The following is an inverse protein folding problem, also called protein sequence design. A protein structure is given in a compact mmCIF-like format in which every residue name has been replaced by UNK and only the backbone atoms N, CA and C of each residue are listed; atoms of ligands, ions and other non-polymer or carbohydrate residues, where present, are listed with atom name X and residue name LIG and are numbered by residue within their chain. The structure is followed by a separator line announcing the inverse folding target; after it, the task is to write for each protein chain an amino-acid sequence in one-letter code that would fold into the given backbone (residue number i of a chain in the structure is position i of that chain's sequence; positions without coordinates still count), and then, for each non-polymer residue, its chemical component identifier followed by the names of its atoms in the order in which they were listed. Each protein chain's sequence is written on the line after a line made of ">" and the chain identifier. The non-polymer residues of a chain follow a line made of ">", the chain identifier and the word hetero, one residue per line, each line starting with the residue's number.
data_IF_478841302853
#
_entry.id   IF_478841302853
#
_cell.length_a   1.000
_cell.length_b   1.000
_cell.length_c   1.000
_cell.angle_alpha   90.00
_cell.angle_beta   90.00
_cell.angle_gamma   90.00
#
_symmetry.space_group_name_H-M   'P 1'
#
loop_
_entity.id
_entity.type
_entity.pdbx_description
1 polymer ?
#
# COMPACT_ATOMS: atom_id res chain seq x y z
N UNK A 1 68.90 2.64 -30.83
CA UNK A 1 67.79 3.85 -30.92
C UNK A 1 67.19 3.50 -29.53
N UNK A 2 66.97 3.81 -28.06
CA UNK A 2 67.22 4.85 -27.77
C UNK A 2 66.06 6.14 -28.04
N UNK A 3 64.93 6.60 -27.31
CA UNK A 3 64.62 6.96 -26.17
C UNK A 3 63.51 7.62 -25.91
N UNK A 4 62.78 6.35 -24.63
CA UNK A 4 61.88 7.10 -23.05
C UNK A 4 61.31 8.40 -23.27
N UNK A 5 60.12 7.80 -22.62
CA UNK A 5 59.41 8.79 -21.49
C UNK A 5 58.63 7.87 -20.46
N UNK A 6 58.83 7.56 -19.20
CA UNK A 6 59.17 7.95 -18.16
C UNK A 6 57.41 8.87 -18.28
N UNK A 7 56.85 9.02 -16.68
CA UNK A 7 56.99 8.76 -15.06
C UNK A 7 55.55 9.02 -14.01
N UNK A 8 55.08 7.46 -13.74
CA UNK A 8 55.15 7.73 -11.84
C UNK A 8 54.17 8.61 -11.44
N UNK A 9 53.45 7.92 -10.64
CA UNK A 9 52.83 8.10 -9.52
C UNK A 9 52.64 7.13 -8.46
N UNK A 10 53.11 7.18 -7.33
CA UNK A 10 53.02 6.28 -6.30
C UNK A 10 52.68 6.89 -5.17
N UNK A 11 52.33 6.17 -3.74
CA UNK A 11 52.23 6.58 -2.56
C UNK A 11 50.78 7.22 -2.09
N UNK A 12 50.19 6.57 -0.78
CA UNK A 12 51.15 6.43 0.64
C UNK A 12 50.17 5.51 1.15
N UNK A 13 50.64 5.05 2.26
CA UNK A 13 50.40 3.94 3.27
C UNK A 13 49.88 4.73 4.60
N UNK A 14 48.68 4.35 5.50
CA UNK A 14 48.62 4.11 6.88
C UNK A 14 48.55 5.28 8.06
N UNK A 15 47.61 5.78 8.72
CA UNK A 15 47.29 4.69 9.63
C UNK A 15 46.27 5.10 10.67
N UNK A 16 45.86 4.16 11.40
CA UNK A 16 44.53 3.90 12.63
C UNK A 16 44.21 5.16 13.00
N UNK A 17 42.99 4.63 13.55
CA UNK A 17 42.41 5.45 15.09
C UNK A 17 41.22 4.67 15.54
N UNK A 18 41.85 3.52 16.37
CA UNK A 18 40.59 2.77 16.98
C UNK A 18 40.31 3.50 18.47
N UNK A 19 39.58 4.23 18.40
CA UNK A 19 38.86 4.75 19.99
C UNK A 19 37.87 3.94 20.49
N UNK A 20 38.25 3.15 21.29
CA UNK A 20 37.68 2.72 22.16
C UNK A 20 36.60 3.67 23.32
N UNK A 21 35.05 3.83 23.33
CA UNK A 21 34.73 4.56 24.10
C UNK A 21 33.29 3.58 24.41
N UNK A 22 34.38 3.17 25.63
CA UNK A 22 33.09 2.45 26.73
C UNK A 22 31.94 3.57 27.40
N UNK A 23 31.12 2.81 27.13
CA UNK A 23 29.35 3.42 28.00
C UNK A 23 29.19 2.23 28.16
N UNK A 24 28.70 2.38 29.68
CA UNK A 24 28.26 0.90 30.60
C UNK A 24 26.83 1.25 30.65
N UNK A 25 26.07 0.81 30.04
CA UNK A 25 24.58 0.85 30.59
C UNK A 25 23.97 -0.68 31.03
N UNK A 26 23.99 -0.89 32.65
CA UNK A 26 23.47 -1.63 33.65
C UNK A 26 22.85 -3.12 32.50
N UNK A 27 22.95 -4.21 32.93
CA UNK A 27 22.18 -5.67 33.22
C UNK A 27 20.64 -5.44 33.43
N UNK A 28 19.46 -5.53 32.62
CA UNK A 28 18.05 -5.93 32.66
C UNK A 28 17.98 -6.99 32.15
N UNK A 29 18.16 -8.20 32.62
CA UNK A 29 17.37 -9.75 31.81
C UNK A 29 15.91 -9.11 31.20
N UNK A 30 15.73 -9.42 30.25
CA UNK A 30 14.30 -10.27 29.62
C UNK A 30 14.57 -10.29 27.86
N UNK A 31 14.29 -11.58 27.87
CA UNK A 31 13.87 -12.04 26.36
C UNK A 31 15.39 -12.37 25.25
N UNK A 32 15.04 -13.87 24.60
CA UNK A 32 16.36 -13.76 23.44
C UNK A 32 15.94 -12.94 22.00
N UNK A 33 16.78 -11.93 22.25
CA UNK A 33 16.72 -10.90 21.46
C UNK A 33 18.42 -11.56 21.48
N UNK A 34 18.32 -12.44 20.40
CA UNK A 34 19.56 -12.68 19.48
C UNK A 34 19.70 -10.96 18.57
N UNK A 35 20.52 -10.42 18.57
CA UNK A 35 20.05 -9.53 17.29
C UNK A 35 19.89 -10.08 16.28
N UNK A 36 19.34 -9.68 15.10
CA UNK A 36 19.09 -10.08 13.70
C UNK A 36 20.16 -9.12 12.62
N UNK A 37 21.46 -9.63 13.14
CA UNK A 37 22.41 -9.80 12.59
C UNK A 37 23.13 -11.13 12.50
N UNK A 38 23.30 -11.46 10.94
CA UNK A 38 23.85 -12.60 11.01
C UNK A 38 22.91 -13.93 11.07
N UNK A 39 21.75 -14.22 10.84
CA UNK A 39 21.57 -15.95 10.98
C UNK A 39 22.00 -16.35 9.05
N UNK A 40 22.13 -17.41 9.37
CA UNK A 40 22.04 -17.93 7.81
C UNK A 40 21.27 -17.45 6.65
N UNK A 41 19.92 -17.40 7.25
CA UNK A 41 18.81 -17.52 7.03
C UNK A 41 19.38 -15.77 6.12
N UNK A 42 19.18 -14.88 6.89
CA UNK A 42 19.13 -13.65 6.39
C UNK A 42 20.73 -13.31 5.49
N UNK A 43 21.97 -13.76 5.40
CA UNK A 43 23.01 -13.76 4.29
C UNK A 43 22.25 -14.17 3.48
N UNK A 44 21.67 -15.72 3.02
CA UNK A 44 20.64 -16.21 2.03
C UNK A 44 20.21 -14.77 1.14
N UNK A 45 18.98 -14.49 1.90
CA UNK A 45 18.28 -13.03 1.70
C UNK A 45 19.22 -11.94 0.83
N UNK A 46 20.00 -11.78 1.66
CA UNK A 46 21.16 -10.48 1.03
C UNK A 46 21.53 -10.68 0.05
N UNK A 47 21.92 -11.89 -0.26
CA UNK A 47 22.91 -12.45 -1.22
C UNK A 47 21.53 -12.57 -2.37
N UNK A 48 20.51 -12.91 -2.38
CA UNK A 48 19.37 -12.87 -3.83
C UNK A 48 19.26 -11.47 -4.14
N UNK A 49 18.96 -10.99 -2.61
CA UNK A 49 18.95 -9.50 -3.10
C UNK A 49 19.94 -8.35 -3.52
N UNK A 50 21.42 -9.26 -3.44
CA UNK A 50 22.42 -8.18 -3.64
C UNK A 50 22.95 -8.06 -5.65
N UNK A 51 21.86 -9.12 -6.21
CA UNK A 51 21.63 -9.82 -7.30
C UNK A 51 20.45 -8.96 -8.24
N UNK A 52 20.12 -7.79 -7.25
CA UNK A 52 18.49 -7.12 -8.24
C UNK A 52 19.18 -5.92 -8.51
N UNK A 53 18.50 -5.83 -10.17
CA UNK A 53 18.89 -5.11 -10.32
C UNK A 53 18.67 -2.99 -10.55
N UNK A 54 17.78 -3.07 -9.25
CA UNK A 54 17.59 -1.68 -9.47
C UNK A 54 17.25 -1.16 -7.85
N UNK A 55 18.24 -0.45 -7.46
CA UNK A 55 18.28 -0.08 -6.31
C UNK A 55 17.60 1.14 -5.90
N UNK A 56 16.44 1.58 -6.63
CA UNK A 56 14.91 2.36 -6.27
C UNK A 56 14.32 1.89 -5.63
N UNK A 57 13.39 2.62 -4.17
CA UNK A 57 12.63 2.22 -3.50
C UNK A 57 12.00 1.17 -3.99
N UNK A 58 11.08 2.33 -4.96
CA UNK A 58 9.93 1.46 -5.65
C UNK A 58 9.64 0.18 -6.06
N UNK A 59 10.58 -0.02 -7.37
CA UNK A 59 10.99 -1.49 -7.37
C UNK A 59 11.33 -2.51 -6.63
N UNK A 60 12.06 -2.05 -6.05
CA UNK A 60 12.57 -3.50 -4.58
C UNK A 60 10.81 -3.41 -3.87
N UNK A 61 10.11 -2.44 -3.45
CA UNK A 61 8.90 -2.73 -3.02
C UNK A 61 7.94 -3.50 -3.91
N UNK A 62 7.58 -3.40 -5.30
CA UNK A 62 7.01 -3.90 -6.07
C UNK A 62 7.32 -5.37 -6.20
N UNK A 63 8.70 -5.35 -6.41
CA UNK A 63 9.06 -7.06 -6.18
C UNK A 63 8.99 -7.38 -4.65
N UNK A 64 9.48 -7.33 -3.46
CA UNK A 64 9.33 -8.23 -2.31
C UNK A 64 7.55 -8.26 -2.19
N UNK A 65 6.63 -7.08 -2.53
CA UNK A 65 5.12 -7.43 -2.24
C UNK A 65 4.73 -8.30 -3.37
N UNK A 66 5.37 -8.24 -4.64
CA UNK A 66 5.13 -9.38 -5.59
C UNK A 66 5.17 -10.81 -5.00
N UNK A 67 6.65 -10.81 -4.61
CA UNK A 67 7.02 -12.30 -3.95
C UNK A 67 6.16 -13.01 -3.00
N UNK A 68 5.63 -11.84 -2.05
CA UNK A 68 4.99 -12.48 -0.34
C UNK A 68 3.38 -12.94 -1.33
N UNK A 69 2.77 -11.73 -2.18
CA UNK A 69 2.04 -12.49 -2.72
C UNK A 69 1.75 -13.47 -3.78
N UNK A 70 2.76 -13.68 -4.35
CA UNK A 70 3.12 -15.01 -5.00
C UNK A 70 2.67 -16.22 -4.52
N UNK A 71 3.00 -16.65 -3.17
CA UNK A 71 3.08 -17.91 -1.91
C UNK A 71 1.71 -17.99 -1.64
N UNK A 72 1.03 -16.79 -1.64
CA UNK A 72 -0.44 -17.25 -1.21
C UNK A 72 -1.24 -18.67 -2.01
N UNK A 73 -1.83 -19.72 -1.05
CA UNK A 73 -2.18 -20.16 -1.47
C UNK A 73 -1.32 -22.01 -2.02
N UNK A 74 0.18 -21.73 -1.56
CA UNK A 74 1.40 -22.34 -1.59
C UNK A 74 1.47 -22.82 -0.14
N UNK A 75 0.68 -24.14 0.10
CA UNK A 75 0.85 -24.90 1.25
C UNK A 75 2.13 -26.08 1.13
N UNK A 76 2.86 -26.62 2.28
CA UNK A 76 3.66 -27.63 2.20
C UNK A 76 3.81 -28.55 1.13
N UNK A 77 2.49 -29.33 0.97
CA UNK A 77 2.66 -30.17 -0.04
C UNK A 77 2.30 -29.70 -1.34
N UNK A 78 1.87 -28.40 -1.61
CA UNK A 78 1.42 -27.92 -3.17
C UNK A 78 3.53 -27.60 -3.11
N UNK A 79 4.18 -26.61 -2.30
CA UNK A 79 5.36 -26.55 -2.36
C UNK A 79 6.47 -27.53 -2.83
N UNK A 80 5.81 -29.07 -1.95
CA UNK A 80 6.33 -30.19 -2.38
C UNK A 80 6.37 -31.08 -3.90
N UNK A 81 5.39 -30.59 -4.37
CA UNK A 81 4.76 -30.80 -5.74
C UNK A 81 5.62 -29.79 -6.60
N UNK A 82 5.96 -28.68 -6.30
CA UNK A 82 6.64 -27.69 -7.14
C UNK A 82 8.20 -28.22 -6.82
N UNK A 83 8.77 -28.64 -5.91
CA UNK A 83 9.88 -29.68 -5.82
C UNK A 83 10.02 -30.95 -6.90
N UNK A 84 9.00 -31.67 -6.57
CA UNK A 84 9.04 -32.79 -7.78
C UNK A 84 8.84 -32.85 -9.24
N UNK A 85 8.33 -31.94 -9.90
CA UNK A 85 7.70 -31.22 -11.42
C UNK A 85 8.45 -30.26 -11.42
N UNK A 86 9.41 -29.41 -10.51
CA UNK A 86 9.73 -28.39 -11.01
C UNK A 86 12.04 -29.05 -11.20
N UNK A 87 12.10 -28.21 -12.98
CA UNK A 87 13.53 -28.65 -13.05
C UNK A 87 14.15 -27.97 -11.80
N UNK A 88 15.66 -28.86 -11.57
CA UNK A 88 16.78 -28.79 -10.98
C UNK A 88 17.30 -27.34 -11.55
N UNK A 89 17.47 -26.73 -12.61
CA UNK A 89 18.42 -26.06 -13.19
C UNK A 89 18.91 -24.62 -12.66
N UNK A 90 17.25 -24.22 -11.50
CA UNK A 90 17.97 -22.97 -10.81
C UNK A 90 18.83 -23.16 -9.26
N UNK A 91 19.40 -22.19 -9.15
CA UNK A 91 20.34 -22.21 -8.30
C UNK A 91 20.27 -21.32 -6.89
N UNK A 92 20.99 -21.54 -5.91
CA UNK A 92 20.89 -20.24 -5.11
C UNK A 92 22.06 -19.03 -5.49
N UNK A 93 22.65 -19.31 -6.53
CA UNK A 93 23.53 -17.99 -7.28
C UNK A 93 22.81 -17.47 -8.16
N UNK A 94 21.67 -18.02 -8.69
CA UNK A 94 21.08 -17.83 -10.07
C UNK A 94 20.42 -16.04 -9.30
N UNK A 95 20.77 -15.01 -10.73
CA UNK A 95 20.15 -13.89 -9.89
C UNK A 95 18.75 -13.67 -10.17
N UNK A 96 17.84 -13.32 -9.57
CA UNK A 96 16.24 -13.13 -9.32
C UNK A 96 15.94 -12.45 -10.52
N UNK A 97 16.74 -11.68 -11.04
CA UNK A 97 16.07 -11.27 -12.98
C UNK A 97 16.24 -12.42 -13.64
N UNK A 98 16.89 -13.23 -13.98
CA UNK A 98 16.87 -14.24 -14.78
C UNK A 98 15.80 -14.93 -14.91
N UNK A 99 15.47 -15.26 -13.24
CA UNK A 99 14.49 -16.56 -12.51
C UNK A 99 13.18 -15.63 -13.12
N UNK A 100 12.77 -14.22 -13.29
CA UNK A 100 11.87 -13.52 -13.63
C UNK A 100 11.56 -13.39 -15.18
N UNK A 101 12.52 -13.34 -15.74
CA UNK A 101 12.63 -13.42 -17.55
C UNK A 101 12.82 -15.16 -17.79
N UNK A 102 12.75 -15.87 -17.07
CA UNK A 102 12.97 -17.02 -17.57
C UNK A 102 11.11 -17.43 -17.33
N UNK A 103 10.66 -17.32 -16.27
CA UNK A 103 9.09 -17.09 -15.38
C UNK A 103 8.35 -16.28 -16.64
N UNK A 104 8.63 -15.54 -17.66
CA UNK A 104 8.15 -14.51 -18.17
C UNK A 104 8.58 -15.34 -19.77
N UNK A 105 8.96 -16.16 -19.94
CA UNK A 105 9.91 -16.17 -21.25
C UNK A 105 8.75 -17.33 -22.18
N UNK A 106 7.82 -16.82 -23.18
CA UNK A 106 7.00 -17.96 -23.69
C UNK A 106 6.98 -19.15 -24.14
N UNK A 107 8.41 -19.25 -24.53
CA UNK A 107 8.97 -20.58 -24.83
C UNK A 107 9.12 -21.66 -23.96
N UNK A 108 9.60 -21.12 -22.67
CA UNK A 108 9.49 -21.91 -21.20
C UNK A 108 8.03 -22.59 -21.04
N UNK A 109 7.42 -21.80 -20.86
CA UNK A 109 5.99 -21.93 -20.70
C UNK A 109 5.27 -22.98 -21.53
N UNK A 110 5.32 -22.66 -22.89
CA UNK A 110 5.02 -23.86 -24.18
C UNK A 110 5.90 -25.67 -24.16
N UNK A 111 7.34 -24.97 -24.26
CA UNK A 111 8.16 -26.25 -24.43
C UNK A 111 9.27 -26.75 -23.30
N UNK A 112 8.92 -26.27 -22.45
CA UNK A 112 9.81 -26.71 -20.96
C UNK A 112 8.88 -26.23 -19.84
N UNK A 113 7.61 -26.80 -19.33
CA UNK A 113 7.05 -25.95 -18.40
C UNK A 113 7.60 -26.73 -17.14
N UNK A 114 8.12 -27.51 -16.76
CA UNK A 114 9.45 -27.91 -16.13
C UNK A 114 10.49 -26.71 -15.16
N UNK A 115 11.17 -25.89 -15.90
CA UNK A 115 11.48 -24.75 -15.69
C UNK A 115 10.88 -23.99 -15.39
N UNK A 116 9.46 -23.08 -16.08
CA UNK A 116 8.72 -22.75 -15.40
C UNK A 116 8.63 -22.75 -14.04
N UNK A 117 8.12 -24.34 -14.12
CA UNK A 117 8.09 -24.42 -12.19
C UNK A 117 8.74 -24.24 -10.98
N UNK A 118 10.52 -24.72 -11.95
CA UNK A 118 11.54 -24.85 -11.32
C UNK A 118 11.74 -23.14 -10.51
N UNK A 119 11.88 -22.63 -11.75
CA UNK A 119 11.76 -21.13 -11.40
C UNK A 119 10.56 -20.13 -10.39
N UNK A 120 9.46 -20.95 -10.31
CA UNK A 120 8.44 -20.30 -9.12
C UNK A 120 8.83 -21.05 -7.81
N UNK A 121 9.17 -22.16 -8.11
CA UNK A 121 9.44 -22.99 -6.35
C UNK A 121 10.94 -22.11 -5.88
N UNK A 122 12.14 -21.54 -6.92
CA UNK A 122 13.08 -21.14 -6.49
C UNK A 122 12.33 -19.38 -5.72
N UNK A 123 11.54 -18.57 -6.77
CA UNK A 123 10.57 -17.54 -5.98
C UNK A 123 10.03 -18.23 -4.42
N UNK A 124 9.16 -18.43 -4.50
CA UNK A 124 8.37 -19.01 -3.75
C UNK A 124 9.06 -19.78 -2.83
N UNK A 125 10.24 -19.87 -2.80
CA UNK A 125 11.53 -20.17 -1.42
C UNK A 125 11.80 -19.45 -1.00
N UNK A 126 12.34 -18.38 -1.96
CA UNK A 126 12.90 -16.82 -1.32
C UNK A 126 11.83 -16.54 -0.29
N UNK A 127 10.22 -16.43 -0.55
CA UNK A 127 9.50 -15.63 -0.04
C UNK A 127 8.93 -16.44 1.28
N UNK A 128 9.22 -17.55 1.29
CA UNK A 128 8.77 -18.61 2.30
C UNK A 128 10.34 -18.43 3.24
N UNK A 129 11.55 -18.49 2.93
CA UNK A 129 12.33 -18.48 3.39
C UNK A 129 13.26 -17.22 4.22
N UNK A 130 12.36 -16.56 3.80
CA UNK A 130 13.05 -14.46 3.66
C UNK A 130 11.43 -13.76 4.41
N UNK A 131 10.45 -14.60 4.33
CA UNK A 131 9.46 -13.80 4.91
C UNK A 131 9.63 -12.62 5.87
N UNK A 132 10.55 -12.68 7.23
CA UNK A 132 10.69 -11.74 8.35
C UNK A 132 11.77 -10.59 7.30
N UNK A 133 12.52 -11.49 6.70
CA UNK A 133 13.32 -10.34 6.12
C UNK A 133 12.25 -9.00 4.79
N UNK A 134 11.83 -9.86 4.13
CA UNK A 134 10.71 -9.13 3.17
C UNK A 134 10.02 -8.27 3.85
N UNK A 135 9.10 -8.72 5.20
CA UNK A 135 8.15 -7.93 5.90
C UNK A 135 8.90 -6.52 6.31
N UNK A 136 10.11 -7.09 6.94
CA UNK A 136 10.98 -5.35 7.33
C UNK A 136 11.44 -4.85 6.34
N UNK A 137 11.48 -5.31 5.20
CA UNK A 137 12.00 -4.20 3.87
C UNK A 137 10.69 -3.59 3.82
N UNK A 138 9.57 -3.96 3.75
CA UNK A 138 8.24 -3.72 2.85
C UNK A 138 8.14 -2.17 4.11
N UNK A 139 7.95 -2.79 5.64
CA UNK A 139 8.15 -1.85 6.61
C UNK A 139 8.94 -0.36 6.44
N UNK A 140 10.12 -0.98 6.07
CA UNK A 140 10.80 0.12 6.11
C UNK A 140 11.13 1.18 4.83
N UNK A 141 10.25 0.55 3.66
CA UNK A 141 10.15 1.05 2.52
C UNK A 141 8.94 2.34 2.46
N UNK A 142 8.25 1.78 3.22
CA UNK A 142 6.60 2.66 3.63
C UNK A 142 6.58 3.15 4.54
N UNK A 143 7.97 3.15 5.58
CA UNK A 143 8.29 4.61 6.58
C UNK A 143 8.73 5.46 6.07
N UNK A 144 9.69 5.26 4.95
CA UNK A 144 10.17 6.16 4.19
C UNK A 144 9.23 6.96 3.12
N UNK A 145 8.32 5.72 2.07
CA UNK A 145 7.41 6.78 1.45
C UNK A 145 6.49 6.20 1.45
N UNK A 146 5.21 7.07 1.63
CA UNK A 146 3.94 6.50 2.06
C UNK A 146 3.38 5.87 0.90
N UNK A 147 3.75 6.46 0.35
CA UNK A 147 2.70 6.88 -1.90
C UNK A 147 2.87 5.39 -2.03
N UNK A 148 3.90 4.50 -1.32
CA UNK A 148 3.72 2.70 -1.51
C UNK A 148 3.01 1.84 -0.93
N UNK A 149 1.88 2.66 0.10
CA UNK A 149 0.79 1.88 0.56
C UNK A 149 -0.42 2.21 0.00
N UNK A 150 -0.14 3.00 -1.18
CA UNK A 150 -1.63 3.51 -2.62
C UNK A 150 -2.34 2.05 -2.49
N UNK A 151 -3.16 2.03 -2.65
CA UNK A 151 -4.48 0.70 -2.95
C UNK A 151 -4.61 0.68 -4.05
N UNK A 152 -4.85 1.24 -5.04
CA UNK A 152 -4.48 1.58 -6.71
C UNK A 152 -3.32 0.63 -7.06
N UNK A 153 -1.79 1.23 -6.92
CA UNK A 153 -0.46 0.52 -6.57
C UNK A 153 -0.56 -0.96 -5.74
N UNK A 154 -1.15 -1.38 -4.90
CA UNK A 154 -0.83 -2.77 -3.72
C UNK A 154 -1.72 -3.44 -5.16
N UNK A 155 -2.73 -2.90 -5.49
CA UNK A 155 -3.80 -4.09 -6.39
C UNK A 155 -3.32 -4.24 -7.90
N UNK A 156 -2.30 -3.24 -8.47
CA UNK A 156 -1.63 -3.66 -9.74
C UNK A 156 -0.56 -4.56 -9.27
N UNK A 157 0.07 -4.55 -8.18
CA UNK A 157 0.79 -5.55 -7.35
C UNK A 157 0.62 -7.18 -7.61
N UNK A 158 -0.82 -7.31 -6.65
CA UNK A 158 -1.58 -8.03 -6.62
C UNK A 158 -2.01 -8.59 -8.03
N UNK A 159 -2.66 -8.00 -8.84
CA UNK A 159 -2.72 -8.20 -10.29
C UNK A 159 -1.53 -9.44 -10.81
N UNK A 160 -0.28 -8.64 -10.93
CA UNK A 160 1.02 -8.99 -11.34
C UNK A 160 1.75 -10.43 -10.99
N UNK A 161 1.39 -10.74 -9.45
CA UNK A 161 1.56 -11.79 -8.32
C UNK A 161 0.49 -12.77 -8.67
N UNK A 162 -1.00 -12.46 -8.89
CA UNK A 162 -1.88 -13.41 -9.37
C UNK A 162 -2.17 -13.64 -10.94
N UNK A 163 -1.26 -13.05 -11.84
CA UNK A 163 -0.88 -13.43 -13.54
C UNK A 163 0.45 -14.32 -13.16
N UNK A 164 1.34 -14.00 -12.48
CA UNK A 164 2.55 -15.38 -11.99
C UNK A 164 2.14 -16.47 -11.34
N UNK A 165 1.13 -16.42 -10.74
CA UNK A 165 0.46 -17.33 -10.01
C UNK A 165 -0.45 -18.39 -11.09
N UNK A 166 -1.14 -17.87 -12.09
CA UNK A 166 -1.73 -18.36 -12.99
C UNK A 166 -0.91 -19.30 -13.85
N UNK A 167 0.12 -18.34 -14.22
CA UNK A 167 1.70 -19.32 -15.26
C UNK A 167 1.57 -20.21 -14.71
N UNK A 168 2.06 -20.39 -13.42
CA UNK A 168 2.40 -21.67 -12.37
C UNK A 168 1.35 -22.52 -12.27
N UNK A 169 -0.03 -22.73 -12.38
CA UNK A 169 -1.14 -23.41 -12.13
C UNK A 169 -1.35 -24.34 -13.99
N UNK A 170 -1.19 -23.25 -14.91
CA UNK A 170 -1.00 -23.61 -16.06
C UNK A 170 0.23 -24.71 -16.48
N UNK A 171 1.28 -24.40 -16.48
CA UNK A 171 2.56 -24.75 -16.15
C UNK A 171 2.20 -26.69 -15.36
N UNK A 172 2.02 -26.58 -14.46
CA UNK A 172 1.14 -27.59 -13.53
C UNK A 172 0.45 -28.42 -14.23
N UNK A 173 -0.73 -27.99 -14.93
CA UNK A 173 -1.61 -28.46 -15.77
C UNK A 173 -0.94 -29.14 -16.76
N UNK A 174 -0.17 -28.20 -17.57
CA UNK A 174 0.46 -28.55 -18.86
C UNK A 174 1.28 -30.29 -18.97
N UNK A 175 1.74 -30.49 -17.86
CA UNK A 175 2.39 -32.21 -17.46
C UNK A 175 1.71 -32.73 -16.79
N UNK A 176 0.54 -32.49 -16.62
CA UNK A 176 -0.14 -33.95 -16.09
C UNK A 176 0.15 -33.61 -14.86
N UNK A 177 0.78 -32.58 -13.59
CA UNK A 177 0.41 -32.58 -12.35
C UNK A 177 -0.81 -32.70 -11.66
N UNK A 178 -1.99 -32.27 -12.00
CA UNK A 178 -3.29 -32.71 -11.46
C UNK A 178 -4.11 -33.86 -11.58
N UNK A 179 -3.21 -35.13 -12.58
CA UNK A 179 -3.21 -36.27 -12.75
C UNK A 179 -3.09 -36.87 -11.26
N UNK A 180 -1.79 -36.77 -11.00
CA UNK A 180 -0.83 -36.86 -9.91
C UNK A 180 -1.15 -38.12 -8.62
N UNK A 181 -1.72 -39.12 -8.66
CA UNK A 181 -2.01 -39.76 -7.14
C UNK A 181 -1.79 -38.75 -6.17
N UNK A 182 -0.77 -38.37 -5.54
CA UNK A 182 -0.13 -37.56 -4.57
C UNK A 182 -0.74 -36.00 -4.34
N UNK A 183 0.42 -35.81 -5.81
CA UNK A 183 0.08 -33.91 -5.37
C UNK A 183 -0.98 -33.51 -6.44
N UNK A 184 -1.68 -34.26 -6.87
CA UNK A 184 -3.37 -33.86 -8.15
C UNK A 184 -3.85 -33.39 -7.11
N UNK A 185 -4.76 -33.50 -5.96
CA UNK A 185 -5.53 -32.75 -4.95
C UNK A 185 -4.95 -31.22 -4.71
N UNK A 186 -3.54 -31.19 -4.45
CA UNK A 186 -3.00 -29.80 -3.92
C UNK A 186 -2.90 -29.10 -5.45
N UNK A 187 -2.54 -29.34 -6.50
CA UNK A 187 -2.57 -28.75 -7.57
C UNK A 187 -3.80 -27.80 -8.09
N UNK A 188 -4.88 -29.01 -7.64
CA UNK A 188 -6.60 -28.81 -7.93
C UNK A 188 -6.86 -27.44 -6.75
N UNK A 189 -6.48 -27.43 -5.61
CA UNK A 189 -6.80 -26.82 -4.72
C UNK A 189 -6.38 -25.41 -4.89
N UNK A 190 -4.61 -25.01 -5.61
CA UNK A 190 -4.19 -24.52 -6.31
C UNK A 190 -4.78 -23.25 -6.48
N UNK A 191 -5.16 -24.46 -7.69
CA UNK A 191 -6.38 -23.71 -8.97
C UNK A 191 -7.18 -23.14 -8.61
N UNK A 192 -7.65 -23.86 -8.03
CA UNK A 192 -9.29 -23.18 -7.24
C UNK A 192 -8.90 -21.84 -6.32
N UNK A 193 -7.63 -22.04 -5.48
CA UNK A 193 -7.44 -20.73 -4.86
C UNK A 193 -7.10 -19.36 -5.85
N UNK A 194 -7.05 -19.86 -6.94
CA UNK A 194 -6.69 -18.56 -7.86
C UNK A 194 -7.84 -18.37 -8.43
N UNK A 195 -9.52 -18.65 -8.50
CA UNK A 195 -10.00 -17.89 -8.62
C UNK A 195 -10.54 -17.16 -7.47
N UNK A 196 -10.40 -17.82 -5.99
CA UNK A 196 -11.04 -16.88 -5.40
C UNK A 196 -9.96 -15.24 -5.16
N UNK A 197 -8.74 -15.60 -5.15
CA UNK A 197 -7.82 -14.71 -5.40
C UNK A 197 -8.11 -13.13 -6.47
N UNK A 198 -8.71 -13.73 -7.69
CA UNK A 198 -9.05 -13.25 -8.53
C UNK A 198 -10.02 -12.10 -8.30
N UNK A 199 -11.06 -12.77 -7.37
CA UNK A 199 -12.38 -12.01 -7.17
C UNK A 199 -12.34 -11.09 -6.09
N UNK A 200 -11.36 -11.67 -4.91
CA UNK A 200 -10.89 -10.74 -4.10
C UNK A 200 -9.94 -9.36 -4.66
N UNK A 201 -9.34 -9.42 -5.32
CA UNK A 201 -8.56 -8.59 -6.19
C UNK A 201 -9.54 -7.53 -6.69
N UNK A 202 -10.53 -8.08 -7.58
CA UNK A 202 -11.80 -7.37 -8.19
C UNK A 202 -12.36 -6.86 -7.74
N UNK A 203 -12.95 -7.44 -5.99
CA UNK A 203 -13.86 -6.56 -4.97
C UNK A 203 -13.00 -5.42 -4.80
N UNK A 204 -11.75 -5.96 -3.65
CA UNK A 204 -10.29 -4.42 -3.96
C UNK A 204 -10.57 -3.27 -4.95
N UNK A 205 -10.78 -3.19 -6.17
CA UNK A 205 -10.71 -2.25 -6.93
C UNK A 205 -12.15 -2.16 -6.91
N UNK A 206 -13.11 -2.46 -6.85
CA UNK A 206 -14.27 -2.20 -6.74
C UNK A 206 -14.63 -0.80 -5.53
N UNK A 207 -14.10 -1.74 -4.15
CA UNK A 207 -14.60 -0.78 -2.99
C UNK A 207 -13.31 0.50 -3.11
N UNK A 208 -12.08 0.84 -4.07
CA UNK A 208 -11.49 1.79 -4.40
C UNK A 208 -12.57 2.69 -5.40
N UNK A 209 -12.91 2.13 -6.33
CA UNK A 209 -13.10 3.39 -7.41
C UNK A 209 -14.55 3.61 -6.62
N UNK A 210 -15.21 2.79 -5.70
CA UNK A 210 -16.89 3.52 -5.12
C UNK A 210 -16.30 4.55 -4.07
N UNK A 211 -15.22 4.56 -3.24
CA UNK A 211 -14.54 5.05 -2.33
C UNK A 211 -14.37 6.74 -3.50
N UNK A 212 -13.75 6.58 -4.62
CA UNK A 212 -13.75 7.65 -5.04
C UNK A 212 -14.79 8.33 -5.35
N UNK A 213 -15.56 7.42 -6.21
CA UNK A 213 -16.92 8.31 -6.51
C UNK A 213 -17.80 9.12 -5.41
N UNK A 214 -18.01 8.42 -3.92
CA UNK A 214 -18.15 8.98 -2.84
C UNK A 214 -17.83 10.02 -2.63
N UNK A 215 -16.59 10.15 -2.80
CA UNK A 215 -15.89 11.49 -2.70
C UNK A 215 -15.77 12.59 -3.39
N UNK A 216 -15.79 11.89 -4.56
CA UNK A 216 -16.45 12.96 -5.71
C UNK A 216 -17.48 13.50 -5.17
N UNK A 217 -19.09 12.97 -5.05
CA UNK A 217 -19.78 12.88 -4.33
C UNK A 217 -20.10 14.09 -3.37
N UNK A 218 -19.56 13.89 -2.60
CA UNK A 218 -19.41 14.60 -0.95
C UNK A 218 -19.03 16.03 -1.48
N UNK A 219 -18.00 16.18 -2.25
CA UNK A 219 -17.12 16.89 -2.85
C UNK A 219 -18.18 18.28 -3.66
N UNK A 220 -18.97 17.67 -4.38
CA UNK A 220 -19.55 18.03 -5.03
C UNK A 220 -21.13 18.85 -4.11
N UNK A 221 -21.36 17.99 -3.53
CA UNK A 221 -22.70 18.45 -2.57
C UNK A 221 -22.31 19.53 -1.30
N UNK A 222 -20.85 19.55 -1.00
CA UNK A 222 -20.60 20.31 0.09
C UNK A 222 -20.52 21.76 -0.79
N UNK A 223 -19.83 21.77 -1.93
CA UNK A 223 -19.77 22.77 -2.91
C UNK A 223 -21.30 23.60 -3.10
N UNK A 224 -22.34 22.52 -3.48
CA UNK A 224 -23.70 23.21 -3.68
C UNK A 224 -23.84 23.38 -2.33
N UNK A 225 -24.31 23.21 -1.36
CA UNK A 225 -24.27 23.15 0.33
C UNK A 225 -23.95 24.55 0.21
N UNK A 226 -22.81 25.02 0.39
CA UNK A 226 -21.95 26.05 0.53
C UNK A 226 -22.20 27.34 -0.66
N UNK A 227 -22.58 27.30 -1.82
CA UNK A 227 -23.46 27.82 -2.80
C UNK A 227 -24.39 28.21 -2.46
N UNK A 228 -25.67 27.01 -1.82
CA UNK A 228 -27.26 27.05 -1.17
C UNK A 228 -26.90 28.24 -0.29
N UNK A 229 -25.77 27.89 0.85
CA UNK A 229 -26.02 29.18 2.28
C UNK A 229 -25.14 30.52 1.73
N UNK A 230 -24.84 30.47 0.81
CA UNK A 230 -24.59 31.76 0.51
C UNK A 230 -25.24 32.70 -0.32
N UNK A 231 -26.25 31.62 -1.06
CA UNK A 231 -27.28 32.53 -1.66
C UNK A 231 -28.27 32.60 -0.56
N UNK A 232 -29.08 31.92 0.58
CA UNK A 232 -29.00 32.13 1.59
C UNK A 232 -28.97 33.61 2.40
N UNK A 233 -27.59 33.35 2.78
CA UNK A 233 -27.28 34.11 2.99
C UNK A 233 -27.11 36.09 2.40
N UNK A 234 -27.14 35.82 1.06
CA UNK A 234 -27.14 37.03 0.58
C UNK A 234 -28.74 37.93 0.48
N UNK A 235 -29.39 36.35 -0.06
CA UNK A 235 -30.86 37.05 0.05
C UNK A 235 -31.74 36.99 1.45
N UNK A 236 -31.54 36.47 2.89
CA UNK A 236 -31.45 37.08 4.21
C UNK A 236 -30.92 38.20 4.16
N UNK A 237 -32.06 39.39 3.76
CA UNK A 237 -31.26 40.84 3.59
C UNK A 237 -31.81 40.85 5.09
N UNK A 238 -30.77 40.67 6.27
CA UNK A 238 -30.59 41.07 7.42
C UNK A 238 -31.14 42.77 7.72
N UNK A 239 -30.33 43.39 7.06
CA UNK A 239 -30.68 45.30 6.61
C UNK A 239 -32.28 45.06 6.79
N UNK A 240 -32.72 44.91 5.95
CA UNK A 240 -34.64 45.09 5.62
C UNK A 240 -35.04 44.23 6.97
N UNK A 241 -34.70 43.24 7.39
CA UNK A 241 -35.26 42.11 8.37
C UNK A 241 -35.02 42.93 9.73
N UNK A 242 -34.24 43.66 9.94
CA UNK A 242 -33.99 44.55 11.19
C UNK A 242 -34.82 46.26 11.27
N UNK A 243 -35.00 46.72 10.05
CA UNK A 243 -35.24 47.62 9.86
C UNK A 243 -37.17 47.54 9.91
N UNK A 244 -37.43 46.25 9.12
CA UNK A 244 -39.10 45.61 9.72
C UNK A 244 -38.90 45.54 11.41
N UNK A 245 -38.49 45.12 12.07
CA UNK A 245 -37.94 45.02 13.34
C UNK A 245 -38.01 46.76 14.43
N UNK A 246 -37.52 47.37 13.95
CA UNK A 246 -37.56 48.27 14.45
C UNK A 246 -38.43 48.99 14.01
N UNK A 247 -39.20 49.04 12.72
CA UNK A 247 -40.52 50.05 11.99
C UNK A 247 -41.62 49.06 12.97
N UNK A 248 -41.39 48.19 13.24
CA UNK A 248 -42.66 47.40 14.44
C UNK A 248 -42.43 48.07 15.80
N UNK A 249 -41.11 47.55 15.86
CA UNK A 249 -41.36 48.57 17.73
C UNK A 249 -41.61 50.01 17.74
N UNK A 250 -41.22 50.82 17.06
CA UNK A 250 -41.86 52.29 16.57
C UNK A 250 -42.88 52.21 16.81
N UNK A 251 -43.45 51.66 15.73
CA UNK A 251 -45.09 51.17 15.70
C UNK A 251 -46.01 50.83 16.99
N UNK A 252 -45.49 50.02 17.76
CA UNK A 252 -45.81 49.46 18.72
C UNK A 252 -45.71 50.62 20.22
N UNK A 253 -44.54 51.42 19.99
CA UNK A 253 -43.92 52.36 21.21
C UNK A 253 -45.35 53.22 20.47
N UNK A 254 -45.68 53.72 19.25
CA UNK A 254 -46.31 54.72 18.71
C UNK A 254 -47.83 55.03 19.14
N UNK A 255 -48.74 53.77 19.72
CA UNK A 255 -49.55 52.77 19.36
C UNK A 255 -49.77 53.14 20.92
N UNK A 256 -48.59 52.82 21.75
CA UNK A 256 -48.68 52.99 23.58
C UNK A 256 -49.03 54.34 23.75
N UNK A 257 -47.97 54.97 23.04
CA UNK A 257 -48.20 56.59 23.68
C UNK A 257 -49.37 56.75 23.19
N UNK A 258 -50.32 56.41 21.70
CA UNK A 258 -51.40 56.93 21.98
C UNK A 258 -52.31 56.62 22.87
N UNK A 259 -52.27 55.62 23.01
CA UNK A 259 -53.58 54.79 24.36
C UNK A 259 -53.34 55.50 25.35
N UNK A 260 -52.14 55.79 25.87
CA UNK A 260 -51.59 56.96 27.15
C UNK A 260 -52.04 58.12 26.82
N UNK A 261 -52.20 58.66 25.65
CA UNK A 261 -52.92 60.22 25.35
C UNK A 261 -54.29 59.77 25.34
N UNK A 262 -54.91 59.03 25.14
CA UNK A 262 -56.31 59.05 25.02
C UNK A 262 -56.88 58.66 26.89
N UNK A 263 -56.12 57.68 27.11
CA UNK A 263 -56.18 57.59 28.33
C UNK A 263 -56.68 58.73 29.07
N UNK A 264 -55.12 59.78 28.92
CA UNK A 264 -55.23 61.29 29.67
C UNK A 264 -56.03 61.92 29.25
N UNK A 265 -56.50 62.28 28.34
CA UNK A 265 -57.41 62.88 27.95
C UNK A 265 -58.97 62.30 28.41
N UNK A 266 -58.91 61.18 28.51
CA UNK A 266 -60.46 60.14 28.87
C UNK A 266 -60.39 61.04 30.25
N UNK A 267 -59.34 60.55 31.35
CA UNK A 267 -59.05 60.80 33.11
C UNK A 267 -59.58 62.32 33.02
N UNK A 268 -59.13 63.56 31.91
CA UNK A 268 -58.74 64.87 32.55
C UNK A 268 -60.18 64.99 32.47
N UNK A 269 -61.27 64.56 31.22
CA UNK A 269 -62.52 64.70 30.75
C UNK A 269 -63.22 64.20 32.06
N UNK A 270 -63.01 62.69 32.70
CA UNK A 270 -63.93 62.60 33.98
C UNK A 270 -63.58 63.25 34.84
N UNK A 271 -62.24 63.76 35.33
CA UNK A 271 -61.91 64.48 36.31
C UNK A 271 -62.08 66.03 36.49
N UNK A 272 -61.86 67.01 35.30
CA UNK A 272 -62.82 67.95 34.75
C UNK A 272 -63.72 68.97 34.97
N UNK A 273 -64.68 67.59 35.39
CA UNK A 273 -66.12 68.28 35.24
C UNK A 273 -66.81 68.59 33.96
N UNK A 274 -67.80 66.95 33.82
CA UNK A 274 -68.73 67.82 33.14
C UNK A 274 -69.92 67.69 34.24
#
# INVERSE_FOLDING_TARGET
>A
MRVALTTILLLSALPAAAQTGLSSVTTTDMGNDIPIAASPVQEKCITIMSGFPDNGHIPRYQFFKLTQELTTDIDPMMRSALDYFGDASVTQNTPVVEVIENIANPVFRQAAPEITIGNMAYLADFALDCETYLTGQIESLTAYDQSLTDPEFNIVIAEDALFMRQILSDSLFRIGAQDHEIFGPYVHNYASGLIRSRDEIEFAGFETELAMIENSYLSDLDGRLARSNDVINKELDQEALLIALEETEDLNNHARLESKSKMIQTLAMILGGG
#
